data_IF_506416448447
#
_entry.id   IF_506416448447
#
_cell.length_a   1.000
_cell.length_b   1.000
_cell.length_c   1.000
_cell.angle_alpha   90.00
_cell.angle_beta   90.00
_cell.angle_gamma   90.00
#
_symmetry.space_group_name_H-M   'P 1'
#
loop_
_entity.id
_entity.type
_entity.pdbx_description
1 polymer ?
#
# COMPACT_ATOMS: atom_id res chain seq x y z
N UNK A 1 -25.80 -38.82 31.65
CA UNK A 1 -26.17 -38.69 30.35
C UNK A 1 -26.01 -37.41 29.61
N UNK A 2 -26.14 -36.36 30.13
CA UNK A 2 -25.34 -35.13 29.56
C UNK A 2 -23.94 -34.74 29.78
N UNK A 3 -23.15 -35.70 30.35
CA UNK A 3 -21.50 -35.38 30.33
C UNK A 3 -21.20 -36.15 29.19
N UNK A 4 -21.34 -37.37 29.15
CA UNK A 4 -20.64 -38.33 27.96
C UNK A 4 -21.03 -37.44 26.50
N UNK A 5 -21.96 -36.75 26.18
CA UNK A 5 -22.03 -36.08 24.82
C UNK A 5 -21.30 -34.69 25.50
N UNK A 6 -21.23 -34.04 26.50
CA UNK A 6 -19.67 -33.15 26.32
C UNK A 6 -18.61 -33.44 26.44
N UNK A 7 -18.54 -34.71 26.92
CA UNK A 7 -16.99 -35.14 27.05
C UNK A 7 -16.50 -35.68 25.61
N UNK A 8 -17.40 -36.07 25.01
CA UNK A 8 -17.34 -36.47 23.57
C UNK A 8 -17.12 -34.93 22.61
N UNK A 9 -18.38 -34.38 22.91
CA UNK A 9 -18.00 -32.76 21.93
C UNK A 9 -16.37 -32.02 22.21
N UNK A 10 -16.43 -31.95 23.74
CA UNK A 10 -15.00 -31.58 23.80
C UNK A 10 -14.00 -32.22 22.95
N UNK A 11 -13.47 -33.39 23.11
CA UNK A 11 -12.13 -34.15 22.42
C UNK A 11 -12.33 -34.00 21.29
N UNK A 12 -13.69 -34.14 20.28
CA UNK A 12 -13.79 -34.25 18.79
C UNK A 12 -13.34 -32.07 18.77
N UNK A 13 -13.86 -31.63 19.18
CA UNK A 13 -13.54 -30.08 19.19
C UNK A 13 -11.90 -29.90 19.54
N UNK A 14 -11.44 -30.30 20.31
CA UNK A 14 -9.96 -30.40 20.86
C UNK A 14 -9.26 -30.78 19.45
N UNK A 15 -9.35 -31.92 18.57
CA UNK A 15 -8.71 -32.35 16.78
C UNK A 15 -9.34 -31.40 15.87
N UNK A 16 -10.29 -30.97 16.24
CA UNK A 16 -10.79 -29.61 15.10
C UNK A 16 -9.81 -28.60 14.92
N UNK A 17 -9.39 -28.25 16.31
CA UNK A 17 -8.88 -27.09 16.58
C UNK A 17 -7.21 -27.50 16.34
N UNK A 18 -7.14 -28.54 16.69
CA UNK A 18 -5.60 -29.10 16.12
C UNK A 18 -5.53 -28.84 14.38
N UNK A 19 -6.47 -29.49 13.70
CA UNK A 19 -6.64 -29.50 12.50
C UNK A 19 -6.81 -28.18 11.60
N UNK A 20 -7.51 -27.03 12.65
CA UNK A 20 -7.45 -25.67 12.29
C UNK A 20 -5.98 -24.93 12.09
N UNK A 21 -5.19 -24.81 13.11
CA UNK A 21 -4.35 -24.47 14.00
C UNK A 21 -3.08 -25.57 12.58
N UNK A 22 -3.27 -26.35 12.01
CA UNK A 22 -2.34 -27.08 10.74
C UNK A 22 -2.56 -26.23 9.61
N UNK A 23 -4.02 -25.97 9.42
CA UNK A 23 -4.48 -25.04 8.46
C UNK A 23 -3.81 -23.64 8.25
N UNK A 24 -3.98 -23.27 9.39
CA UNK A 24 -3.78 -21.77 9.81
C UNK A 24 -2.43 -21.59 9.25
N UNK A 25 -1.60 -22.88 10.22
CA UNK A 25 0.36 -22.44 9.66
C UNK A 25 0.42 -22.88 8.26
N UNK A 26 -0.04 -23.40 7.27
CA UNK A 26 0.20 -23.80 6.17
C UNK A 26 -0.34 -22.88 5.67
N UNK A 27 -1.16 -21.90 5.95
CA UNK A 27 -1.84 -20.47 5.09
C UNK A 27 -0.61 -19.57 5.11
N UNK A 28 -0.22 -19.39 6.65
CA UNK A 28 0.42 -18.44 6.58
C UNK A 28 1.98 -18.85 6.00
N UNK A 29 2.53 -19.67 5.97
CA UNK A 29 3.98 -20.50 5.22
C UNK A 29 3.53 -19.83 3.67
N UNK A 30 2.15 -20.52 2.89
CA UNK A 30 1.73 -19.99 1.96
C UNK A 30 2.07 -18.82 1.49
N UNK A 31 1.66 -17.74 2.20
CA UNK A 31 1.04 -15.91 1.94
C UNK A 31 2.13 -15.50 2.34
N UNK A 32 3.44 -16.05 3.12
CA UNK A 32 4.87 -15.78 2.90
C UNK A 32 5.40 -15.78 1.93
N UNK A 33 5.05 -17.40 1.12
CA UNK A 33 6.14 -17.49 0.29
C UNK A 33 5.63 -16.50 -1.01
N UNK A 34 4.18 -16.14 -1.08
CA UNK A 34 3.55 -15.62 -2.41
C UNK A 34 3.71 -14.07 -1.89
N UNK A 35 4.18 -13.33 -0.87
CA UNK A 35 4.93 -12.25 -0.57
C UNK A 35 6.53 -12.56 -0.67
N UNK A 36 7.09 -13.02 -0.95
CA UNK A 36 8.08 -13.23 -1.41
C UNK A 36 8.06 -14.41 -2.96
N UNK A 37 8.07 -13.70 -4.20
CA UNK A 37 8.47 -14.12 -5.27
C UNK A 37 9.85 -13.70 -6.21
N UNK A 38 10.90 -14.81 -6.42
CA UNK A 38 11.98 -14.33 -6.39
C UNK A 38 13.19 -13.27 -5.75
N UNK A 39 12.53 -13.57 -4.39
CA UNK A 39 13.40 -12.70 -3.10
C UNK A 39 12.77 -10.84 -3.35
N UNK A 40 11.91 -10.92 -4.08
CA UNK A 40 11.55 -9.75 -3.61
C UNK A 40 9.80 -9.24 -3.14
N UNK A 41 9.88 -8.49 -2.66
CA UNK A 41 8.41 -8.03 -1.93
C UNK A 41 7.55 -8.08 -3.21
N UNK A 42 6.09 -8.45 -3.19
CA UNK A 42 5.07 -8.34 -3.91
C UNK A 42 4.01 -7.63 -2.92
N UNK A 43 3.61 -6.51 -3.55
CA UNK A 43 2.34 -5.59 -3.03
C UNK A 43 1.39 -5.54 -3.54
N UNK A 44 0.52 -6.35 -3.01
CA UNK A 44 -1.47 -6.11 -3.79
C UNK A 44 -1.61 -4.63 -3.87
N UNK A 45 -2.91 -4.35 -4.61
CA UNK A 45 -3.62 -3.08 -4.82
C UNK A 45 -3.68 -2.16 -3.69
N UNK A 46 -3.98 -3.13 -2.11
CA UNK A 46 -4.40 -2.52 -0.78
C UNK A 46 -3.32 -2.09 -0.44
N UNK A 47 -1.86 -3.02 -0.52
CA UNK A 47 -0.62 -2.05 -0.02
C UNK A 47 -0.06 -1.04 -0.80
N UNK A 48 -0.26 -1.00 -2.17
CA UNK A 48 0.36 0.39 -2.89
C UNK A 48 -0.58 1.45 -2.51
N UNK A 49 -2.13 0.80 -2.82
CA UNK A 49 -2.85 2.21 -1.93
C UNK A 49 -2.37 3.13 -0.81
N UNK A 50 -1.96 2.26 -0.08
CA UNK A 50 -1.33 2.95 1.31
C UNK A 50 -0.39 3.22 0.92
N UNK A 51 0.61 2.31 0.55
CA UNK A 51 1.77 3.63 0.63
C UNK A 51 2.31 4.66 -0.34
N UNK A 52 1.24 4.83 -1.34
CA UNK A 52 1.32 5.83 -2.62
C UNK A 52 0.24 6.82 -1.74
N UNK A 53 -0.79 6.62 -0.65
CA UNK A 53 -2.38 7.78 -0.19
C UNK A 53 -2.76 8.06 -1.48
N UNK A 54 -3.22 7.00 -2.18
CA UNK A 54 -4.05 7.31 -3.47
C UNK A 54 -5.57 6.17 -3.41
N UNK A 55 -6.38 6.60 -3.97
CA UNK A 55 -7.26 5.71 -4.26
C UNK A 55 -6.90 4.92 -5.07
N UNK A 56 -8.15 3.99 -4.98
CA UNK A 56 -8.17 2.75 -6.36
C UNK A 56 -8.39 2.96 -7.38
N UNK A 57 -9.37 4.11 -7.62
CA UNK A 57 -9.09 4.93 -9.17
C UNK A 57 -7.47 5.36 -9.70
N UNK A 58 -6.73 6.25 -8.57
CA UNK A 58 -5.68 6.75 -8.78
C UNK A 58 -5.03 5.44 -9.27
N UNK A 59 -4.66 4.79 -8.24
CA UNK A 59 -3.79 3.47 -8.80
C UNK A 59 -4.66 2.84 -10.34
N UNK A 60 -5.23 2.60 -10.27
CA UNK A 60 -6.00 2.27 -11.83
C UNK A 60 -5.61 3.23 -12.71
N UNK A 61 -5.58 4.59 -12.67
CA UNK A 61 -4.81 5.48 -14.15
C UNK A 61 -3.28 4.86 -13.93
N UNK A 62 -2.90 4.41 -13.26
CA UNK A 62 -1.26 4.62 -13.02
C UNK A 62 -0.95 3.07 -13.88
N UNK A 63 -2.04 2.37 -13.59
CA UNK A 63 -2.23 1.38 -14.51
C UNK A 63 -2.28 1.14 -15.97
N UNK A 64 -3.50 2.01 -16.36
CA UNK A 64 -3.45 1.89 -17.40
C UNK A 64 -2.30 3.06 -18.27
N UNK A 65 -1.96 4.23 -17.87
CA UNK A 65 -0.94 5.02 -18.10
C UNK A 65 0.61 4.44 -18.66
N UNK A 66 0.18 3.18 -18.17
CA UNK A 66 1.62 2.28 -17.71
C UNK A 66 2.82 2.83 -16.91
N UNK A 67 2.72 4.00 -16.11
CA UNK A 67 3.49 4.41 -15.12
C UNK A 67 3.80 3.63 -14.34
N UNK A 68 2.73 2.74 -13.44
CA UNK A 68 3.58 1.64 -12.45
C UNK A 68 3.29 0.39 -13.19
N UNK A 69 4.59 -0.50 -13.45
CA UNK A 69 4.20 -1.74 -13.59
C UNK A 69 3.32 -3.12 -13.00
N UNK A 70 2.91 -3.72 -13.49
CA UNK A 70 2.36 -4.92 -12.71
C UNK A 70 1.84 -5.91 -13.55
N UNK A 71 2.07 -6.98 -12.10
CA UNK A 71 2.38 -8.70 -12.22
C UNK A 71 0.63 -9.27 -11.60
N UNK A 72 0.18 -10.13 -13.08
CA UNK A 72 -0.42 -10.72 -12.36
C UNK A 72 -0.32 -12.02 -12.22
N UNK A 73 -0.86 -13.03 -10.93
CA UNK A 73 -0.76 -13.99 -10.00
C UNK A 73 -2.17 -14.68 -9.54
N UNK A 74 -2.53 -15.22 -10.37
CA UNK A 74 -3.40 -16.37 -9.93
C UNK A 74 -4.85 -15.32 -10.12
N UNK A 75 -5.14 -14.78 -10.98
CA UNK A 75 -5.77 -13.65 -11.09
C UNK A 75 -6.23 -12.20 -10.65
N UNK A 76 -4.98 -12.07 -9.31
CA UNK A 76 -4.46 -11.07 -8.56
C UNK A 76 -3.86 -10.02 -9.29
N UNK A 77 -3.62 -8.73 -9.04
CA UNK A 77 -2.92 -7.43 -9.40
C UNK A 77 -1.50 -7.57 -8.12
N UNK A 78 -0.18 -7.56 -8.71
CA UNK A 78 0.84 -7.64 -7.73
C UNK A 78 1.73 -6.42 -8.52
N UNK A 79 2.48 -6.23 -7.54
CA UNK A 79 3.42 -4.92 -7.70
C UNK A 79 4.79 -5.23 -7.41
N UNK A 80 5.86 -4.79 -7.69
CA UNK A 80 6.81 -5.57 -7.10
C UNK A 80 7.57 -3.75 -6.13
N UNK A 81 8.35 -4.24 -4.98
CA UNK A 81 8.46 -3.15 -4.71
C UNK A 81 9.51 -2.27 -4.90
N UNK A 82 10.49 -2.94 -5.75
CA UNK A 82 11.62 -2.25 -6.11
C UNK A 82 10.88 -0.97 -7.40
N UNK A 83 9.57 -1.89 -8.18
CA UNK A 83 9.04 -0.54 -9.50
C UNK A 83 8.24 0.26 -8.50
N UNK A 84 7.44 -0.12 -7.33
CA UNK A 84 7.03 0.64 -6.89
C UNK A 84 7.95 2.00 -6.08
N UNK A 85 8.78 1.52 -5.49
CA UNK A 85 9.83 2.70 -4.70
C UNK A 85 10.62 3.51 -5.98
N UNK A 86 10.70 2.77 -7.35
CA UNK A 86 11.24 3.71 -8.32
C UNK A 86 10.10 5.08 -9.06
N UNK A 87 8.45 4.24 -8.67
CA UNK A 87 7.69 5.32 -9.04
C UNK A 87 7.81 6.07 -8.51
N UNK A 88 7.64 5.85 -7.03
CA UNK A 88 7.58 7.15 -5.91
C UNK A 88 8.47 7.93 -5.96
N UNK A 89 9.80 7.67 -6.24
CA UNK A 89 10.85 8.54 -6.46
C UNK A 89 10.89 9.22 -7.29
N UNK A 90 10.57 9.08 -8.70
CA UNK A 90 10.12 9.90 -10.10
C UNK A 90 8.84 10.82 -9.86
N UNK A 91 7.80 10.20 -9.02
CA UNK A 91 6.39 11.53 -8.93
C UNK A 91 6.93 12.19 -8.10
N UNK A 92 7.48 12.08 -7.11
CA UNK A 92 7.81 13.04 -5.84
C UNK A 92 8.72 13.81 -5.95
N UNK A 93 9.56 13.45 -7.19
CA UNK A 93 10.34 14.81 -7.64
C UNK A 93 9.88 16.10 -8.30
N UNK A 94 8.69 15.62 -8.58
CA UNK A 94 7.86 16.40 -9.57
C UNK A 94 6.85 17.47 -8.70
N UNK A 95 6.69 17.07 -7.34
CA UNK A 95 5.66 17.57 -6.71
C UNK A 95 6.02 18.96 -5.52
N UNK A 96 7.66 18.97 -5.85
CA UNK A 96 8.03 20.25 -4.46
C UNK A 96 7.93 21.66 -5.79
N UNK A 97 6.37 22.08 -6.08
CA UNK A 97 6.51 23.50 -6.03
C UNK A 97 6.80 23.95 -4.79
N UNK A 98 7.46 25.12 -4.81
CA UNK A 98 8.07 25.72 -3.74
C UNK A 98 6.41 27.04 -4.00
N UNK A 99 5.78 26.50 -2.89
CA UNK A 99 4.70 27.86 -2.49
C UNK A 99 5.21 28.52 -1.57
N UNK A 100 5.22 29.53 -2.90
CA UNK A 100 5.51 31.23 -2.23
C UNK A 100 5.10 32.19 -1.01
N UNK A 101 6.00 31.88 -0.13
CA UNK A 101 5.79 32.77 1.21
C UNK A 101 6.61 34.02 1.17
N UNK A 102 6.29 35.20 -0.01
CA UNK A 102 5.94 36.41 0.06
C UNK A 102 5.92 37.41 1.19
N UNK A 103 6.42 37.42 2.15
CA UNK A 103 6.02 38.06 2.90
C UNK A 103 6.92 39.70 2.59
N UNK A 104 5.81 40.55 2.07
CA UNK A 104 6.32 41.74 2.11
C UNK A 104 5.23 42.84 2.53
N UNK A 105 4.83 42.75 4.15
CA UNK A 105 4.13 44.21 4.44
C UNK A 105 5.12 45.08 5.33
N UNK A 106 5.95 45.86 4.52
CA UNK A 106 6.06 47.45 5.20
C UNK A 106 6.31 48.36 3.90
N UNK A 107 4.95 49.27 4.31
CA UNK A 107 4.95 50.75 3.36
C UNK A 107 6.27 51.89 3.86
N UNK A 108 6.79 52.54 2.65
CA UNK A 108 7.10 53.72 2.80
C UNK A 108 7.09 54.81 1.50
N UNK A 109 6.16 55.22 1.04
CA UNK A 109 6.48 56.27 0.62
C UNK A 109 7.24 57.48 1.33
N UNK A 110 8.08 58.30 0.62
CA UNK A 110 7.72 59.28 0.02
C UNK A 110 8.62 60.23 -1.23
N UNK A 111 8.45 61.00 -1.97
CA UNK A 111 9.27 61.75 -2.76
C UNK A 111 10.04 61.70 -3.80
N UNK A 112 9.52 61.99 -5.00
CA UNK A 112 9.58 63.40 -6.33
C UNK A 112 10.90 62.55 -7.18
N UNK A 113 10.69 62.84 -8.62
CA UNK A 113 11.26 64.21 -9.15
C UNK A 113 10.54 63.78 -10.87
N UNK A 114 9.70 64.70 -11.54
CA UNK A 114 9.50 65.41 -12.30
C UNK A 114 9.88 64.51 -13.74
N UNK A 115 8.91 64.39 -15.19
CA UNK A 115 9.31 64.83 -16.31
C UNK A 115 7.71 64.95 -17.00
N UNK A 116 7.61 65.84 -17.81
CA UNK A 116 6.49 66.53 -18.69
C UNK A 116 5.14 67.16 -18.27
#
# INVERSE_FOLDING_TARGET
MNDDLKDWMQIWFEQLMVRFDRIERHLEKMAIKEKLLEGERLLDNQDVCQLLNVSKRTLQRYRSSGELPYQMIYHKTFYKESDVEAFIKANFQKGETPDDDASEDTGNNPENTDDF
#
